data_IF_066428861755
#
_entry.id   IF_066428861755
#
_cell.length_a   1.000
_cell.length_b   1.000
_cell.length_c   1.000
_cell.angle_alpha   90.00
_cell.angle_beta   90.00
_cell.angle_gamma   90.00
#
_symmetry.space_group_name_H-M   'P 1'
#
loop_
_entity.id
_entity.type
_entity.pdbx_description
1 polymer ?
#
# COMPACT_ATOMS: atom_id res chain seq x y z
N UNK A 1 -22.92 11.61 -30.14
CA UNK A 1 -21.77 10.64 -30.13
C UNK A 1 -21.61 9.97 -29.05
N UNK A 2 -21.72 8.67 -29.20
CA UNK A 2 -21.55 8.16 -27.92
C UNK A 2 -20.31 7.62 -27.83
N UNK A 3 -19.40 7.74 -26.47
CA UNK A 3 -18.34 7.26 -26.35
C UNK A 3 -18.19 5.74 -25.69
N UNK A 4 -17.45 4.88 -26.32
CA UNK A 4 -17.84 3.20 -26.53
C UNK A 4 -17.11 3.42 -25.25
N UNK A 5 -18.14 2.19 -24.10
CA UNK A 5 -18.05 1.63 -22.48
C UNK A 5 -17.28 0.94 -22.34
N UNK A 6 -16.69 0.37 -23.70
CA UNK A 6 -15.43 -0.45 -23.43
C UNK A 6 -13.95 0.35 -22.79
N UNK A 7 -13.95 1.80 -23.41
CA UNK A 7 -12.76 2.43 -22.84
C UNK A 7 -12.90 3.20 -21.80
N UNK A 8 -13.77 3.13 -21.13
CA UNK A 8 -14.16 3.74 -19.52
C UNK A 8 -13.77 2.34 -19.15
N UNK A 9 -14.27 1.27 -18.86
CA UNK A 9 -13.83 -0.35 -18.46
C UNK A 9 -12.30 -1.23 -18.72
N UNK A 10 -11.53 -0.50 -19.51
CA UNK A 10 -10.34 -0.70 -20.14
C UNK A 10 -9.48 -0.39 -19.34
N UNK A 11 -9.57 1.09 -18.30
CA UNK A 11 -8.69 1.40 -17.45
C UNK A 11 -8.72 0.82 -15.94
N UNK A 12 -9.27 0.57 -15.31
CA UNK A 12 -10.05 -0.24 -14.16
C UNK A 12 -9.39 -1.93 -14.43
N UNK A 13 -9.79 -2.46 -15.26
CA UNK A 13 -8.77 -3.49 -15.90
C UNK A 13 -7.56 -3.78 -16.12
N UNK A 14 -6.72 -2.81 -16.98
CA UNK A 14 -5.78 -2.47 -17.00
C UNK A 14 -5.29 -2.30 -15.17
N UNK A 15 -5.27 -1.45 -14.22
CA UNK A 15 -4.88 -1.20 -12.87
C UNK A 15 -5.38 -2.38 -12.19
N UNK A 16 -6.33 -3.60 -11.96
CA UNK A 16 -6.65 -5.01 -11.34
C UNK A 16 -5.51 -5.77 -12.01
N UNK A 17 -5.28 -6.05 -13.34
CA UNK A 17 -3.95 -6.38 -14.24
C UNK A 17 -2.56 -6.20 -13.29
N UNK A 18 -2.16 -5.09 -13.58
CA UNK A 18 -1.26 -4.62 -12.77
C UNK A 18 -0.85 -5.06 -11.11
N UNK A 19 -1.81 -5.08 -10.47
CA UNK A 19 -1.64 -5.22 -8.97
C UNK A 19 -1.69 -6.80 -8.89
N UNK A 20 -2.26 -7.41 -9.75
CA UNK A 20 -2.20 -9.24 -9.87
C UNK A 20 -0.85 -9.36 -10.40
N UNK A 21 -0.38 -8.82 -11.33
CA UNK A 21 1.30 -9.08 -12.24
C UNK A 21 2.38 -9.00 -10.95
N UNK A 22 1.96 -7.52 -10.58
CA UNK A 22 2.99 -7.46 -9.27
C UNK A 22 2.48 -8.65 -8.18
N UNK A 23 1.38 -8.87 -7.53
CA UNK A 23 1.36 -10.00 -6.58
C UNK A 23 2.34 -11.01 -7.28
N UNK A 24 2.50 -11.50 -8.50
CA UNK A 24 2.53 -12.43 -8.93
C UNK A 24 3.94 -12.58 -9.34
N UNK A 25 4.80 -11.44 -9.81
CA UNK A 25 6.13 -11.16 -10.05
C UNK A 25 7.20 -11.60 -9.29
N UNK A 26 7.26 -11.76 -8.09
CA UNK A 26 7.77 -12.71 -7.36
C UNK A 26 8.08 -13.82 -7.38
N UNK A 27 6.84 -14.43 -7.85
CA UNK A 27 6.53 -16.07 -8.20
C UNK A 27 6.95 -16.25 -9.48
N UNK A 28 7.24 -15.37 -10.20
CA UNK A 28 7.57 -15.66 -12.12
C UNK A 28 9.52 -15.74 -11.76
N UNK A 29 9.96 -16.64 -12.41
CA UNK A 29 11.64 -16.73 -12.91
C UNK A 29 11.56 -15.86 -13.36
N UNK A 30 11.28 -14.49 -13.49
CA UNK A 30 11.97 -13.39 -14.29
C UNK A 30 13.38 -12.71 -14.37
N UNK A 31 13.75 -12.98 -15.56
CA UNK A 31 15.44 -12.35 -15.30
C UNK A 31 15.19 -10.69 -16.36
N UNK A 32 15.77 -9.66 -15.87
CA UNK A 32 15.41 -8.45 -16.08
C UNK A 32 16.95 -7.60 -16.49
N UNK A 33 17.63 -8.57 -16.88
CA UNK A 33 19.03 -7.91 -17.08
C UNK A 33 19.07 -6.36 -16.78
N UNK A 34 20.10 -6.04 -16.09
CA UNK A 34 20.51 -4.29 -16.12
C UNK A 34 19.55 -3.47 -15.08
N UNK A 35 18.02 -4.33 -14.81
CA UNK A 35 17.04 -3.52 -13.91
C UNK A 35 17.11 -4.61 -12.21
N UNK A 36 17.06 -5.49 -12.55
CA UNK A 36 17.24 -6.35 -11.18
C UNK A 36 18.72 -6.74 -10.79
N UNK A 37 19.05 -6.69 -9.91
CA UNK A 37 20.29 -7.27 -9.61
C UNK A 37 20.34 -9.15 -9.36
N UNK A 38 19.53 -9.80 -9.74
CA UNK A 38 19.37 -11.28 -9.95
C UNK A 38 17.50 -11.38 -10.16
N UNK A 39 17.65 -13.00 -10.03
CA UNK A 39 15.91 -13.58 -10.52
C UNK A 39 15.17 -12.86 -9.20
N UNK A 40 14.45 -12.60 -9.82
CA UNK A 40 12.75 -11.84 -8.84
C UNK A 40 12.70 -12.61 -7.50
N UNK A 41 13.71 -13.82 -7.91
CA UNK A 41 12.74 -14.61 -6.53
C UNK A 41 14.45 -14.75 -5.67
N UNK A 42 15.37 -13.93 -5.89
CA UNK A 42 16.76 -13.59 -4.93
C UNK A 42 16.24 -12.72 -3.68
N UNK A 43 16.88 -13.48 -2.49
CA UNK A 43 16.28 -12.42 -1.20
C UNK A 43 16.46 -11.21 -1.39
N UNK A 44 17.82 -10.89 -2.14
CA UNK A 44 17.96 -9.04 -2.46
C UNK A 44 17.34 -8.31 -3.69
N UNK A 45 17.09 -9.08 -4.29
CA UNK A 45 15.93 -8.51 -5.40
C UNK A 45 14.65 -8.26 -4.73
N UNK A 46 13.74 -9.56 -3.88
CA UNK A 46 12.66 -9.25 -2.95
C UNK A 46 12.43 -7.95 -2.43
N UNK A 47 13.74 -8.14 -1.00
CA UNK A 47 13.88 -6.46 -0.58
C UNK A 47 14.29 -5.47 -1.63
N UNK A 48 14.50 -5.26 -2.46
CA UNK A 48 14.62 -4.30 -3.32
C UNK A 48 12.68 -3.66 -3.78
N UNK A 49 12.36 -4.95 -4.32
CA UNK A 49 11.02 -4.94 -4.40
C UNK A 49 10.02 -4.50 -3.25
N UNK A 50 10.35 -5.13 -2.62
CA UNK A 50 9.70 -4.58 -1.03
C UNK A 50 9.75 -2.81 -0.73
N UNK A 51 10.95 -2.75 -0.51
CA UNK A 51 11.77 -1.25 -0.30
C UNK A 51 10.76 -0.33 -1.55
N UNK A 52 10.78 -0.90 -3.06
CA UNK A 52 9.98 -0.01 -3.70
C UNK A 52 8.58 0.41 -3.74
N UNK A 53 8.27 -0.63 -2.96
CA UNK A 53 6.57 -1.07 -2.80
C UNK A 53 6.35 -0.25 -2.00
N UNK A 54 7.37 0.14 -0.77
CA UNK A 54 6.63 0.57 0.31
C UNK A 54 6.87 2.47 0.19
N UNK A 55 7.73 2.84 -0.29
CA UNK A 55 8.28 3.74 -1.12
C UNK A 55 7.13 4.38 -1.83
N UNK A 56 6.31 3.36 -2.80
CA UNK A 56 5.94 3.82 -3.72
C UNK A 56 4.50 4.19 -2.80
N UNK A 57 4.17 3.23 -2.05
CA UNK A 57 2.71 3.31 -1.09
C UNK A 57 2.65 4.71 -0.21
N UNK A 58 4.03 5.27 0.09
CA UNK A 58 4.35 6.50 0.68
C UNK A 58 4.07 7.65 -0.78
N UNK A 59 4.88 7.17 -1.32
CA UNK A 59 4.24 8.44 -2.25
C UNK A 59 2.76 8.70 -3.12
N UNK A 60 2.09 7.35 -3.00
CA UNK A 60 0.81 7.73 -3.32
C UNK A 60 -0.53 7.87 -2.22
N UNK A 61 0.23 7.95 -1.08
CA UNK A 61 -0.55 8.59 0.06
C UNK A 61 -0.60 10.05 0.29
N UNK A 62 0.92 10.55 -0.14
CA UNK A 62 1.47 12.07 0.02
C UNK A 62 0.57 12.68 -1.03
N UNK A 63 0.83 11.69 -2.54
CA UNK A 63 -0.31 12.61 -3.31
C UNK A 63 -1.88 12.95 -3.07
N UNK A 64 -1.93 11.78 -2.26
CA UNK A 64 -3.86 11.69 -1.83
C UNK A 64 -4.29 13.24 -1.21
N UNK A 65 -3.20 13.14 -0.41
CA UNK A 65 -3.30 14.08 0.62
C UNK A 65 -3.03 15.66 0.03
N UNK A 66 -2.19 15.62 -0.54
CA UNK A 66 -1.72 16.70 -1.07
C UNK A 66 -2.49 16.95 -1.88
N UNK A 67 -2.18 16.41 -2.96
CA UNK A 67 -3.08 16.26 -4.60
C UNK A 67 -4.93 16.55 -4.48
N UNK A 68 -5.50 15.90 -3.46
CA UNK A 68 -6.62 16.34 -3.29
C UNK A 68 -7.62 16.70 -2.46
N UNK A 69 -6.74 16.97 -1.03
CA UNK A 69 -7.43 17.49 0.23
C UNK A 69 -6.27 19.08 0.47
N UNK A 70 -5.26 19.22 0.03
CA UNK A 70 -4.28 20.42 -0.13
C UNK A 70 -3.66 20.99 0.73
N UNK A 71 -4.10 18.81 2.45
CA UNK A 71 -3.56 20.07 3.63
C UNK A 71 -2.84 18.86 4.22
N UNK A 72 -1.85 18.90 4.56
CA UNK A 72 -1.13 17.93 5.58
C UNK A 72 -1.23 17.68 6.75
N UNK A 73 -1.88 16.70 7.22
CA UNK A 73 -2.09 16.12 8.90
C UNK A 73 -1.24 15.43 8.59
N UNK A 74 -0.17 15.24 10.04
CA UNK A 74 0.94 14.45 10.53
C UNK A 74 0.08 13.36 10.73
N UNK A 75 -1.01 13.03 11.48
CA UNK A 75 -2.35 11.98 11.03
C UNK A 75 -2.05 10.69 10.42
N UNK A 76 -1.80 10.99 9.34
CA UNK A 76 -1.48 9.90 8.27
C UNK A 76 -0.59 9.16 8.13
N UNK A 77 0.78 9.74 9.20
CA UNK A 77 2.19 9.02 9.32
C UNK A 77 1.44 8.02 10.12
N UNK A 78 0.75 7.79 11.17
CA UNK A 78 0.35 6.77 12.02
C UNK A 78 -0.30 6.16 11.50
N UNK A 79 -1.37 5.89 10.34
CA UNK A 79 -1.67 5.04 9.54
C UNK A 79 -0.69 3.95 8.77
N UNK A 80 -0.09 4.79 7.79
CA UNK A 80 0.82 4.28 7.13
C UNK A 80 2.13 3.16 7.67
N UNK A 81 2.47 3.90 9.47
CA UNK A 81 2.98 3.08 10.33
C UNK A 81 2.45 1.68 10.59
N UNK A 82 1.25 2.07 11.13
CA UNK A 82 0.49 1.01 11.53
C UNK A 82 0.64 0.09 10.99
N UNK A 83 0.53 0.47 9.54
CA UNK A 83 0.29 -0.58 8.50
C UNK A 83 1.60 -1.40 8.27
N UNK A 84 2.53 -1.12 7.90
CA UNK A 84 4.20 -1.06 7.16
C UNK A 84 4.07 -1.86 8.46
N UNK A 85 4.45 -1.29 9.74
CA UNK A 85 5.22 -2.08 10.96
C UNK A 85 4.55 -3.76 11.67
N UNK A 86 2.81 -3.37 11.45
CA UNK A 86 2.10 -4.36 11.93
C UNK A 86 2.30 -5.63 10.64
N UNK A 87 2.56 -5.19 9.86
CA UNK A 87 2.46 -6.20 9.24
C UNK A 87 3.96 -7.36 8.71
N UNK A 88 5.14 -6.08 8.65
CA UNK A 88 6.62 -6.77 9.41
C UNK A 88 6.19 -7.45 9.92
N UNK A 89 6.17 -7.38 11.43
CA UNK A 89 6.71 -7.93 12.93
C UNK A 89 5.29 -9.38 12.79
N UNK A 90 4.64 -8.76 12.15
CA UNK A 90 3.76 -9.90 12.09
C UNK A 90 4.41 -11.52 11.32
N UNK A 91 4.80 -11.03 9.98
CA UNK A 91 5.34 -12.08 8.92
C UNK A 91 6.28 -12.53 9.99
N UNK A 92 7.73 -11.24 10.58
CA UNK A 92 8.66 -11.94 10.85
C UNK A 92 8.91 -12.58 12.11
N UNK A 93 7.50 -11.64 13.35
CA UNK A 93 7.98 -12.47 14.56
C UNK A 93 7.09 -13.52 14.90
N UNK A 94 5.92 -13.66 14.24
CA UNK A 94 4.63 -14.42 14.22
C UNK A 94 4.52 -15.66 13.33
N UNK A 95 5.39 -15.29 12.75
CA UNK A 95 5.64 -16.86 11.40
C UNK A 95 4.05 -17.01 11.03
N UNK A 96 3.14 -16.19 10.86
CA UNK A 96 2.01 -15.81 10.30
C UNK A 96 2.04 -16.36 8.69
N UNK A 97 1.13 -17.01 7.58
CA UNK A 97 1.04 -16.46 6.49
C UNK A 97 0.74 -15.08 6.05
N UNK A 98 0.58 -15.07 4.67
CA UNK A 98 0.83 -13.62 4.50
C UNK A 98 -0.83 -13.69 4.48
N UNK A 99 -1.63 -14.05 4.32
CA UNK A 99 -3.34 -13.99 4.04
C UNK A 99 -3.82 -13.36 5.79
N UNK A 100 -3.69 -14.28 6.75
CA UNK A 100 -3.90 -13.52 7.88
C UNK A 100 -3.16 -12.95 8.64
N UNK A 101 -1.95 -12.77 7.86
CA UNK A 101 -0.95 -11.22 8.26
C UNK A 101 -2.06 -10.05 7.48
N UNK A 102 -2.28 -10.18 6.04
CA UNK A 102 -2.98 -8.61 5.47
C UNK A 102 -4.89 -8.65 5.73
N UNK A 103 -5.02 -9.97 6.79
CA UNK A 103 -6.47 -9.47 6.94
C UNK A 103 -5.76 -8.84 8.92
N UNK A 104 -5.34 -9.20 9.85
CA UNK A 104 -5.12 -8.67 10.69
C UNK A 104 -4.58 -7.14 10.95
N UNK A 105 -3.56 -7.02 9.57
CA UNK A 105 -3.81 -5.52 10.28
C UNK A 105 -4.23 -4.50 8.91
N UNK A 106 -5.25 -5.47 8.27
CA UNK A 106 -6.13 -4.66 7.87
C UNK A 106 -7.22 -4.17 9.26
N UNK A 107 -7.52 -5.49 9.89
CA UNK A 107 -8.54 -5.22 10.73
C UNK A 107 -7.80 -4.24 12.14
N UNK A 108 -6.69 -4.44 12.32
CA UNK A 108 -5.39 -3.17 13.05
C UNK A 108 -6.05 -1.89 12.76
N UNK A 109 -5.65 -1.59 11.59
CA UNK A 109 -5.47 -0.42 10.63
C UNK A 109 -6.91 0.33 10.87
N UNK A 110 -8.63 -0.56 10.64
CA UNK A 110 -9.76 0.09 10.92
C UNK A 110 -9.98 -0.11 12.56
N UNK A 111 -9.22 -0.65 13.02
CA UNK A 111 -9.48 -0.38 14.54
C UNK A 111 -9.05 0.68 15.30
N UNK A 112 -7.63 1.14 14.36
CA UNK A 112 -6.94 2.64 14.82
C UNK A 112 -7.73 3.61 14.14
N UNK A 113 -8.29 3.45 13.03
CA UNK A 113 -9.11 4.53 12.14
C UNK A 113 -10.50 5.03 12.69
N UNK A 114 -11.18 3.60 13.08
CA UNK A 114 -12.60 4.04 14.05
C UNK A 114 -11.74 4.76 15.75
N UNK A 115 -10.93 4.47 16.27
CA UNK A 115 -10.43 5.30 17.43
C UNK A 115 -10.43 6.35 17.41
N UNK A 116 -9.20 6.66 16.12
CA UNK A 116 -9.06 8.63 16.11
C UNK A 116 -10.07 9.39 15.25
N UNK A 117 -11.14 8.81 14.68
CA UNK A 117 -12.48 8.77 14.22
C UNK A 117 -13.35 9.70 15.20
N UNK A 118 -13.31 8.34 16.57
CA UNK A 118 -14.39 8.63 17.43
C UNK A 118 -13.90 9.83 18.61
N UNK A 119 -12.46 9.88 18.53
CA UNK A 119 -11.74 10.95 18.75
C UNK A 119 -12.00 12.58 18.15
N UNK A 120 -11.89 12.31 16.96
CA UNK A 120 -12.03 13.65 15.85
C UNK A 120 -13.56 14.17 15.89
N UNK A 121 -13.83 13.24 16.07
CA UNK A 121 -16.11 13.91 15.89
C UNK A 121 -15.99 14.47 17.67
N UNK A 122 -15.15 14.15 18.45
CA UNK A 122 -15.50 15.59 19.73
C UNK A 122 -14.37 16.46 19.75
N UNK A 123 -13.66 16.60 19.08
CA UNK A 123 -12.43 18.05 18.91
C UNK A 123 -13.02 18.99 17.68
N UNK A 124 -13.04 19.56 18.18
CA UNK A 124 -13.46 21.24 17.34
C UNK A 124 -11.86 21.93 17.29
N UNK A 125 -11.14 22.04 16.10
CA UNK A 125 -10.22 22.71 15.67
C UNK A 125 -9.76 21.90 14.29
N UNK A 126 -8.88 23.04 13.48
CA UNK A 126 -7.95 22.43 12.31
C UNK A 126 -6.56 22.00 12.41
N UNK A 127 -6.31 20.49 12.67
CA UNK A 127 -5.32 19.90 13.06
C UNK A 127 -4.32 19.49 11.59
N UNK A 128 -3.89 21.15 10.69
CA UNK A 128 -3.00 21.12 10.06
C UNK A 128 -1.85 21.98 10.34
N UNK A 129 -0.60 21.15 9.73
CA UNK A 129 0.93 21.67 10.23
C UNK A 129 1.65 21.88 9.14
#
# INVERSE_FOLDING_TARGET
MRTPRAARLAKPVLGVGLVVFLAFLPNLQLDVPGVLPGPTWTAGTLQLLALCLVVAALAVTYDLLFGLTGLLSFGHALYFAVGVYMFAIALEQWHLALVPVALLTLAVGAAVAAAVGAISLRVDGISFA
#
